data_IF_048557041890
#
_entry.id   IF_048557041890
#
_cell.length_a   1.000
_cell.length_b   1.000
_cell.length_c   1.000
_cell.angle_alpha   90.00
_cell.angle_beta   90.00
_cell.angle_gamma   90.00
#
_symmetry.space_group_name_H-M   'P 1'
#
loop_
_entity.id
_entity.type
_entity.pdbx_description
1 polymer ?
#
# COMPACT_ATOMS: atom_id res chain seq x y z
N UNK A 1 53.65 -66.28 -4.78
CA UNK A 1 53.71 -65.75 -3.08
C UNK A 1 53.51 -64.16 -2.64
N UNK A 2 54.25 -63.33 -3.64
CA UNK A 2 54.39 -61.82 -4.02
C UNK A 2 52.59 -61.43 -4.45
N UNK A 3 52.46 -62.10 -5.57
CA UNK A 3 50.97 -61.86 -6.22
C UNK A 3 49.88 -61.60 -5.38
N UNK A 4 49.92 -62.70 -4.01
CA UNK A 4 48.73 -62.92 -3.25
C UNK A 4 48.67 -61.91 -2.21
N UNK A 5 50.05 -61.21 -2.02
CA UNK A 5 50.14 -60.12 -1.00
C UNK A 5 49.67 -59.04 -1.60
N UNK A 6 50.16 -58.77 -3.16
CA UNK A 6 49.70 -57.43 -3.80
C UNK A 6 48.18 -57.37 -3.67
N UNK A 7 47.42 -58.27 -3.78
CA UNK A 7 45.81 -58.46 -4.22
C UNK A 7 45.39 -58.44 -2.78
N UNK A 8 45.76 -58.85 -1.43
CA UNK A 8 45.30 -58.64 -0.04
C UNK A 8 45.89 -56.64 0.21
N UNK A 9 46.94 -56.52 0.09
CA UNK A 9 47.12 -55.01 0.26
C UNK A 9 46.18 -53.65 -0.75
N UNK A 10 46.16 -54.28 -2.02
CA UNK A 10 45.07 -53.25 -2.52
C UNK A 10 43.68 -53.88 -2.72
N UNK A 11 42.76 -54.91 -1.95
CA UNK A 11 41.96 -54.83 -1.23
C UNK A 11 42.04 -54.05 -0.20
N UNK A 12 42.93 -53.91 0.92
CA UNK A 12 42.83 -53.17 2.34
C UNK A 12 42.78 -52.05 1.89
N UNK A 13 43.41 -51.76 1.12
CA UNK A 13 43.68 -50.03 0.41
C UNK A 13 41.88 -49.53 0.13
N UNK A 14 41.48 -50.19 -0.82
CA UNK A 14 40.27 -50.36 -1.80
C UNK A 14 38.71 -49.64 -0.13
N UNK A 15 38.82 -51.08 0.81
CA UNK A 15 37.91 -50.89 2.05
C UNK A 15 38.07 -49.86 2.96
N UNK A 16 40.22 -49.13 3.12
CA UNK A 16 40.06 -48.01 3.76
C UNK A 16 39.59 -46.68 2.93
N UNK A 17 39.37 -46.67 1.85
CA UNK A 17 39.11 -45.33 0.50
C UNK A 17 37.83 -45.52 0.66
N UNK A 18 36.74 -46.97 0.59
CA UNK A 18 35.96 -46.79 0.86
C UNK A 18 34.71 -46.28 1.69
N UNK A 19 35.88 -46.54 3.37
CA UNK A 19 35.40 -46.02 4.32
C UNK A 19 35.13 -44.23 4.82
N UNK A 20 36.34 -43.81 4.31
CA UNK A 20 36.67 -42.46 3.83
C UNK A 20 35.67 -41.45 3.63
N UNK A 21 35.24 -42.24 2.07
CA UNK A 21 33.95 -41.65 1.24
C UNK A 21 33.29 -41.87 2.32
N UNK A 22 32.44 -42.97 3.08
CA UNK A 22 31.27 -42.97 3.36
C UNK A 22 31.20 -41.78 4.47
N UNK A 23 31.82 -41.87 5.78
CA UNK A 23 32.36 -41.16 6.71
C UNK A 23 31.82 -39.71 5.94
N UNK A 24 33.03 -39.77 5.19
CA UNK A 24 33.08 -37.58 4.10
C UNK A 24 31.46 -37.13 4.25
N UNK A 25 30.93 -38.51 2.97
CA UNK A 25 29.35 -38.11 2.80
C UNK A 25 28.18 -37.95 3.82
N UNK A 26 28.88 -39.01 4.69
CA UNK A 26 27.76 -38.80 6.01
C UNK A 26 28.40 -37.34 6.49
N UNK A 27 29.47 -37.25 7.15
CA UNK A 27 29.32 -35.84 7.80
C UNK A 27 29.33 -34.55 7.04
N UNK A 28 29.16 -34.85 5.21
CA UNK A 28 28.70 -33.42 4.48
C UNK A 28 26.95 -33.88 4.75
N UNK A 29 26.39 -35.03 4.82
CA UNK A 29 24.91 -34.83 4.62
C UNK A 29 24.36 -34.00 5.95
N UNK A 30 24.70 -34.61 7.16
CA UNK A 30 24.67 -33.76 8.56
C UNK A 30 24.73 -32.48 9.17
N UNK A 31 26.10 -32.68 8.12
CA UNK A 31 26.28 -30.57 7.97
C UNK A 31 24.89 -30.07 7.28
N UNK A 32 25.09 -30.45 6.24
CA UNK A 32 23.26 -30.14 5.16
C UNK A 32 21.90 -29.98 6.09
N UNK A 33 21.75 -31.06 6.64
CA UNK A 33 20.98 -31.32 7.83
C UNK A 33 20.85 -30.23 8.75
N UNK A 34 21.87 -29.95 9.36
CA UNK A 34 21.81 -29.18 10.23
C UNK A 34 21.64 -27.88 10.20
N UNK A 35 22.12 -27.46 8.83
CA UNK A 35 22.30 -25.93 8.20
C UNK A 35 20.63 -25.38 7.65
N UNK A 36 20.09 -26.82 7.26
CA UNK A 36 18.48 -26.56 7.04
C UNK A 36 17.76 -26.21 8.04
N UNK A 37 18.28 -26.85 8.80
CA UNK A 37 17.13 -26.99 9.81
C UNK A 37 17.38 -25.84 11.26
N UNK A 38 18.65 -24.99 10.99
CA UNK A 38 19.32 -23.79 11.41
C UNK A 38 18.23 -22.81 10.70
N UNK A 39 18.53 -22.88 9.50
CA UNK A 39 17.28 -21.98 8.24
C UNK A 39 16.15 -22.25 8.93
N UNK A 40 15.37 -23.37 8.54
CA UNK A 40 13.98 -23.36 9.15
C UNK A 40 13.20 -22.59 10.04
N UNK A 41 14.34 -22.79 11.41
CA UNK A 41 14.24 -22.60 12.75
C UNK A 41 14.15 -21.22 12.60
N UNK A 42 15.42 -20.12 12.09
CA UNK A 42 15.36 -18.59 11.65
C UNK A 42 14.30 -18.13 11.33
N UNK A 43 13.81 -19.01 9.92
CA UNK A 43 12.33 -18.65 9.28
C UNK A 43 11.24 -18.23 10.46
N UNK A 44 10.99 -19.51 11.46
CA UNK A 44 10.15 -19.41 12.03
C UNK A 44 10.05 -18.23 13.00
N UNK A 45 11.11 -17.99 13.40
CA UNK A 45 11.47 -16.58 14.74
C UNK A 45 11.09 -15.91 14.15
N UNK A 46 11.68 -15.47 12.85
CA UNK A 46 11.37 -14.09 11.93
C UNK A 46 9.34 -14.03 11.87
N UNK A 47 8.94 -15.10 11.62
CA UNK A 47 7.10 -14.68 11.58
C UNK A 47 6.94 -14.71 12.70
N UNK A 48 7.48 -15.14 13.47
CA UNK A 48 6.88 -14.89 14.77
C UNK A 48 7.02 -13.72 16.09
N UNK A 49 8.22 -13.21 15.96
CA UNK A 49 8.43 -11.97 16.04
C UNK A 49 7.68 -10.51 15.06
N UNK A 50 7.27 -11.16 14.30
CA UNK A 50 6.29 -10.06 12.86
C UNK A 50 5.43 -10.18 13.79
N UNK A 51 4.38 -10.69 14.48
CA UNK A 51 3.06 -10.75 15.38
C UNK A 51 3.29 -9.83 16.66
N UNK A 52 4.22 -10.04 17.42
CA UNK A 52 4.22 -8.93 18.49
C UNK A 52 4.40 -7.65 18.51
N UNK A 53 4.09 -6.97 16.93
CA UNK A 53 5.05 -5.84 16.63
C UNK A 53 3.51 -4.82 16.43
N UNK A 54 2.43 -5.58 16.98
CA UNK A 54 0.99 -5.02 16.66
C UNK A 54 1.16 -4.34 17.89
N UNK A 55 1.19 -3.10 17.91
CA UNK A 55 1.33 -2.09 19.15
C UNK A 55 0.34 -1.42 19.32
N UNK A 56 -1.08 -2.49 19.95
CA UNK A 56 -2.23 -1.96 19.92
C UNK A 56 -2.71 -0.53 20.89
N UNK A 57 -1.81 0.29 20.27
CA UNK A 57 -2.52 1.85 21.27
C UNK A 57 -3.91 1.34 20.93
N UNK A 58 -4.57 1.77 22.52
CA UNK A 58 -5.93 1.69 22.71
C UNK A 58 -6.44 3.07 22.12
N UNK A 59 -6.93 2.67 20.81
CA UNK A 59 -7.71 3.38 20.06
C UNK A 59 -8.90 3.21 20.50
N UNK A 60 -10.01 3.95 20.77
CA UNK A 60 -11.40 3.55 21.15
C UNK A 60 -11.88 3.16 19.76
N UNK A 61 -12.66 2.12 19.89
CA UNK A 61 -13.36 1.63 18.70
C UNK A 61 -14.44 2.91 18.13
N UNK A 62 -14.87 3.20 18.78
CA UNK A 62 -15.99 4.29 18.24
C UNK A 62 -15.22 5.89 17.40
N UNK A 63 -14.19 5.65 18.32
CA UNK A 63 -13.33 7.11 17.28
C UNK A 63 -12.94 6.54 16.24
N UNK A 64 -11.92 5.86 16.58
CA UNK A 64 -11.43 4.41 14.46
C UNK A 64 -12.88 4.37 13.84
N UNK A 65 -13.88 3.89 14.23
CA UNK A 65 -15.17 4.06 13.39
C UNK A 65 -15.38 5.15 12.72
N UNK A 66 -15.88 6.56 13.45
CA UNK A 66 -16.04 7.69 13.16
C UNK A 66 -14.64 8.08 12.01
N UNK A 67 -13.16 7.82 12.54
CA UNK A 67 -12.12 8.33 11.40
C UNK A 67 -12.46 7.77 10.15
N UNK A 68 -12.50 6.40 10.45
CA UNK A 68 -12.61 5.07 9.19
C UNK A 68 -13.85 6.29 7.84
N UNK A 69 -14.94 6.13 8.76
CA UNK A 69 -16.09 6.84 7.75
C UNK A 69 -15.80 8.01 7.52
N UNK A 70 -14.98 9.04 7.78
CA UNK A 70 -14.35 10.16 7.03
C UNK A 70 -13.35 9.40 5.95
N UNK A 71 -12.66 8.89 6.02
CA UNK A 71 -11.72 8.43 5.30
C UNK A 71 -12.18 7.31 4.49
N UNK A 72 -13.45 7.06 4.24
CA UNK A 72 -13.94 6.11 3.14
C UNK A 72 -14.78 7.60 2.13
N UNK A 73 -14.86 8.27 2.99
CA UNK A 73 -15.24 9.51 1.80
C UNK A 73 -14.18 10.16 0.62
N UNK A 74 -13.18 10.67 1.83
CA UNK A 74 -12.05 11.12 1.16
C UNK A 74 -11.53 10.07 0.08
N UNK A 75 -11.35 9.12 0.23
CA UNK A 75 -10.83 8.26 -0.65
C UNK A 75 -11.51 7.47 -1.85
N UNK A 76 -13.33 7.79 -1.58
CA UNK A 76 -14.03 7.77 -2.70
C UNK A 76 -13.46 8.84 -3.57
N UNK A 77 -13.46 10.02 -3.38
CA UNK A 77 -13.39 11.18 -4.34
C UNK A 77 -11.86 12.01 -4.00
N UNK A 78 -10.78 11.30 -3.73
CA UNK A 78 -9.65 11.08 -3.87
C UNK A 78 -9.00 10.82 -5.45
N UNK A 79 -9.81 10.09 -6.31
CA UNK A 79 -8.90 9.67 -7.31
C UNK A 79 -9.64 10.65 -8.79
N UNK A 80 -11.22 11.68 -8.01
CA UNK A 80 -11.74 11.97 -9.30
C UNK A 80 -10.77 13.64 -9.19
N UNK A 81 -9.69 14.11 -8.67
CA UNK A 81 -8.71 14.76 -8.60
C UNK A 81 -8.22 14.67 -9.93
N UNK A 82 -8.29 13.38 -10.38
CA UNK A 82 -7.74 13.09 -11.69
C UNK A 82 -8.42 13.25 -13.25
N UNK A 83 -9.92 13.23 -12.36
CA UNK A 83 -11.03 13.47 -13.74
C UNK A 83 -11.16 14.66 -13.80
N UNK A 84 -11.25 15.53 -12.90
CA UNK A 84 -10.93 17.39 -13.33
C UNK A 84 -10.19 17.58 -13.76
N UNK A 85 -8.93 17.27 -13.24
CA UNK A 85 -8.02 17.76 -14.33
C UNK A 85 -7.72 17.19 -15.55
N UNK A 86 -8.03 16.09 -15.97
CA UNK A 86 -8.67 15.53 -17.30
C UNK A 86 -9.51 16.44 -17.84
N UNK A 87 -10.66 16.91 -17.31
CA UNK A 87 -11.62 17.86 -17.55
C UNK A 87 -10.98 19.29 -18.35
N UNK A 88 -10.04 19.89 -17.28
CA UNK A 88 -9.54 20.95 -17.42
C UNK A 88 -8.86 21.26 -18.56
N UNK A 89 -8.09 19.89 -18.86
CA UNK A 89 -7.30 19.78 -20.16
C UNK A 89 -8.05 19.97 -21.60
N UNK A 90 -8.99 19.42 -21.54
CA UNK A 90 -10.36 18.92 -22.53
C UNK A 90 -10.63 20.56 -23.02
N UNK A 91 -10.98 21.12 -21.53
CA UNK A 91 -12.03 22.37 -21.85
C UNK A 91 -10.96 23.48 -22.31
N UNK A 92 -9.75 23.49 -22.15
CA UNK A 92 -8.53 24.45 -22.60
C UNK A 92 -8.46 24.25 -24.30
N UNK A 93 -8.41 22.59 -24.42
CA UNK A 93 -7.78 22.22 -25.73
C UNK A 93 -9.46 22.77 -26.82
N UNK A 94 -10.41 22.80 -26.47
CA UNK A 94 -11.58 22.76 -27.10
C UNK A 94 -12.21 24.41 -27.20
N UNK A 95 -12.36 24.50 -25.73
CA UNK A 95 -12.96 25.85 -25.72
C UNK A 95 -11.74 27.11 -25.87
N UNK A 96 -10.56 27.18 -25.76
CA UNK A 96 -9.46 27.94 -26.27
C UNK A 96 -10.11 28.47 -24.46
N UNK A 97 -9.73 30.07 -24.49
CA UNK A 97 -9.71 31.05 -23.12
C UNK A 97 -11.06 31.79 -23.47
N UNK A 98 -12.35 31.39 -23.76
CA UNK A 98 -13.17 32.25 -23.94
C UNK A 98 -14.08 32.38 -22.46
N UNK A 99 -14.86 33.12 -22.29
CA UNK A 99 -15.42 33.74 -21.07
C UNK A 99 -15.73 32.14 -19.93
N UNK A 100 -16.78 31.82 -20.99
CA UNK A 100 -17.30 30.24 -19.97
C UNK A 100 -16.25 29.28 -19.71
N UNK A 101 -15.48 29.26 -20.68
CA UNK A 101 -14.35 28.27 -20.50
C UNK A 101 -13.20 28.63 -19.16
N UNK A 102 -12.73 29.60 -19.04
CA UNK A 102 -12.34 30.35 -17.99
C UNK A 102 -13.13 29.74 -16.56
N UNK A 103 -14.57 30.19 -16.92
CA UNK A 103 -15.20 30.04 -15.53
C UNK A 103 -15.36 28.44 -15.10
N UNK A 104 -15.44 27.69 -16.11
CA UNK A 104 -15.10 26.26 -15.53
C UNK A 104 -13.97 25.88 -15.35
N UNK A 105 -12.77 26.20 -15.78
CA UNK A 105 -11.60 25.71 -15.46
C UNK A 105 -11.52 26.58 -13.79
N UNK A 106 -11.76 27.87 -13.65
CA UNK A 106 -11.85 28.14 -12.25
C UNK A 106 -12.41 27.16 -11.52
N UNK A 107 -13.80 26.99 -11.53
CA UNK A 107 -14.59 26.28 -11.05
C UNK A 107 -13.56 24.54 -10.50
N UNK A 108 -13.23 24.46 -11.62
CA UNK A 108 -11.94 23.09 -11.34
C UNK A 108 -11.13 23.03 -10.42
N UNK A 109 -10.48 24.15 -10.47
CA UNK A 109 -9.68 24.63 -9.65
C UNK A 109 -9.91 24.90 -8.15
N UNK A 110 -10.57 25.61 -7.90
CA UNK A 110 -11.45 25.75 -6.32
C UNK A 110 -11.59 24.42 -6.24
N UNK A 111 -12.30 23.51 -7.00
CA UNK A 111 -12.54 21.92 -6.35
C UNK A 111 -11.55 21.60 -5.90
N UNK A 112 -10.56 21.50 -6.63
CA UNK A 112 -9.11 20.77 -6.55
C UNK A 112 -8.56 21.18 -5.05
N UNK A 113 -8.93 22.67 -5.21
CA UNK A 113 -8.07 23.13 -4.21
C UNK A 113 -8.94 23.06 -2.90
N UNK A 114 -10.11 23.17 -2.97
CA UNK A 114 -11.14 22.67 -1.74
C UNK A 114 -10.59 21.50 -0.81
N UNK A 115 -10.24 20.45 -2.14
CA UNK A 115 -9.24 18.77 -1.23
C UNK A 115 -8.42 19.27 -0.87
N UNK A 116 -7.57 19.76 -1.52
CA UNK A 116 -5.79 20.04 -0.75
C UNK A 116 -5.86 20.78 0.18
N UNK A 117 -6.83 21.47 0.41
CA UNK A 117 -6.81 22.45 1.89
C UNK A 117 -7.80 21.40 3.15
N UNK A 118 -8.73 21.09 2.39
CA UNK A 118 -8.85 19.91 3.52
C UNK A 118 -8.05 19.15 4.26
N UNK A 119 -7.34 17.99 3.45
CA UNK A 119 -6.25 17.29 4.05
C UNK A 119 -5.00 18.33 4.42
N UNK A 120 -4.84 19.37 4.54
CA UNK A 120 -3.82 20.16 5.23
C UNK A 120 -4.18 20.58 6.60
N UNK A 121 -5.66 20.47 6.78
CA UNK A 121 -6.10 21.14 7.80
C UNK A 121 -6.71 20.06 8.31
N UNK A 122 -7.00 18.65 8.05
CA UNK A 122 -7.58 17.48 8.68
C UNK A 122 -6.30 17.09 9.76
N UNK A 123 -6.39 17.58 10.83
CA UNK A 123 -5.66 16.67 11.82
C UNK A 123 -5.92 16.23 13.03
N UNK A 124 -6.28 15.28 13.50
CA UNK A 124 -6.90 14.43 14.42
C UNK A 124 -5.90 14.77 15.67
N UNK A 125 -6.58 15.32 16.89
CA UNK A 125 -5.69 15.14 17.84
C UNK A 125 -6.17 14.07 18.99
N UNK A 126 -4.81 13.20 19.47
CA UNK A 126 -5.50 11.87 20.22
C UNK A 126 -4.78 12.51 21.39
N UNK A 127 -4.68 13.51 21.78
CA UNK A 127 -4.38 14.30 23.00
C UNK A 127 -5.89 14.55 23.73
N UNK A 128 -6.74 14.82 22.73
CA UNK A 128 -8.11 15.39 23.42
C UNK A 128 -8.96 13.93 24.18
N UNK A 129 -10.39 14.62 24.96
CA UNK A 129 -11.12 13.41 25.33
C UNK A 129 -11.87 12.89 24.11
N UNK A 130 -12.42 11.61 24.74
CA UNK A 130 -12.63 10.77 23.31
C UNK A 130 -14.21 11.65 22.85
N UNK A 131 -14.59 12.34 23.76
CA UNK A 131 -15.81 12.92 23.36
C UNK A 131 -15.20 14.30 22.29
N UNK A 132 -14.43 15.06 22.68
CA UNK A 132 -13.91 16.15 21.76
C UNK A 132 -13.36 15.35 20.04
N UNK A 133 -12.76 14.39 20.10
CA UNK A 133 -12.61 13.85 18.93
C UNK A 133 -13.25 13.16 18.10
N UNK A 134 -13.98 12.29 18.92
CA UNK A 134 -15.80 13.01 18.02
C UNK A 134 -16.37 13.65 17.84
N UNK A 135 -16.44 14.52 18.35
CA UNK A 135 -17.11 15.60 17.95
C UNK A 135 -16.34 16.40 16.55
N UNK A 136 -15.25 16.27 16.95
CA UNK A 136 -14.00 16.82 15.46
C UNK A 136 -14.34 15.82 14.73
N UNK A 137 -14.27 14.57 14.62
CA UNK A 137 -14.82 13.59 13.48
C UNK A 137 -15.96 13.94 13.32
N UNK A 138 -16.85 14.06 13.39
CA UNK A 138 -18.29 14.33 13.08
C UNK A 138 -18.60 15.51 12.27
N UNK A 139 -17.70 16.75 12.59
CA UNK A 139 -17.42 17.79 11.77
C UNK A 139 -16.52 17.61 10.72
N UNK A 140 -15.77 16.78 10.68
CA UNK A 140 -14.58 16.67 9.30
C UNK A 140 -15.88 15.78 8.49
N UNK A 141 -16.50 14.47 9.02
CA UNK A 141 -17.47 14.06 8.06
C UNK A 141 -18.25 14.62 7.16
N UNK A 142 -18.74 15.58 8.09
CA UNK A 142 -19.62 17.30 6.81
C UNK A 142 -18.77 17.53 6.23
N UNK A 143 -17.30 17.99 6.27
CA UNK A 143 -16.79 19.00 5.46
C UNK A 143 -16.28 18.47 4.44
N UNK A 144 -15.68 16.67 4.76
CA UNK A 144 -15.26 16.30 3.68
C UNK A 144 -16.44 15.68 2.55
N UNK A 145 -17.67 15.95 3.01
CA UNK A 145 -18.91 15.36 2.47
C UNK A 145 -18.93 16.92 1.10
N UNK A 146 -19.32 17.75 1.67
CA UNK A 146 -18.80 19.56 1.02
C UNK A 146 -18.08 19.22 -0.07
N UNK A 147 -16.79 18.69 0.13
CA UNK A 147 -15.65 18.88 -0.49
C UNK A 147 -16.21 17.58 -1.67
N UNK A 148 -16.60 16.70 -1.12
CA UNK A 148 -17.05 15.54 -2.49
C UNK A 148 -18.01 16.35 -3.09
N UNK A 149 -19.22 16.78 -2.47
CA UNK A 149 -19.88 17.15 -3.31
C UNK A 149 -19.72 18.64 -4.45
N UNK A 150 -19.00 18.76 -3.99
CA UNK A 150 -18.37 20.38 -5.01
C UNK A 150 -17.60 19.69 -6.08
N UNK A 151 -17.11 18.39 -5.84
CA UNK A 151 -15.83 18.06 -6.76
C UNK A 151 -16.67 17.27 -7.96
N UNK A 152 -17.73 16.52 -7.21
CA UNK A 152 -18.88 15.57 -8.30
C UNK A 152 -19.52 16.80 -9.22
N UNK A 153 -20.34 17.52 -8.51
CA UNK A 153 -21.05 18.85 -9.07
C UNK A 153 -20.50 19.41 -10.33
N UNK A 154 -18.93 19.42 -10.08
CA UNK A 154 -17.90 20.22 -10.84
C UNK A 154 -17.56 19.72 -12.18
N UNK A 155 -17.70 18.26 -12.11
CA UNK A 155 -17.31 17.12 -13.27
C UNK A 155 -18.35 17.45 -13.71
N UNK A 156 -19.78 17.17 -13.41
CA UNK A 156 -21.03 16.71 -14.06
C UNK A 156 -21.09 18.56 -14.93
N UNK A 157 -20.66 19.58 -14.81
CA UNK A 157 -20.85 20.52 -14.91
C UNK A 157 -19.98 20.92 -16.22
N UNK A 158 -18.70 20.38 -15.93
CA UNK A 158 -17.36 20.38 -17.09
C UNK A 158 -17.90 19.32 -17.84
N UNK A 159 -18.08 18.45 -17.64
CA UNK A 159 -18.96 17.36 -19.01
C UNK A 159 -19.95 17.95 -19.32
N UNK A 160 -21.19 18.21 -19.05
CA UNK A 160 -22.38 19.06 -19.65
C UNK A 160 -21.62 20.05 -20.83
N UNK A 161 -20.73 20.96 -20.25
CA UNK A 161 -20.00 22.01 -21.04
C UNK A 161 -19.29 21.17 -22.45
N UNK A 162 -18.58 20.48 -21.78
CA UNK A 162 -17.95 20.07 -23.31
C UNK A 162 -18.97 19.36 -23.71
N UNK A 163 -19.84 18.38 -23.45
CA UNK A 163 -20.94 17.73 -24.67
C UNK A 163 -21.78 18.88 -25.60
N UNK A 164 -22.31 20.37 -24.90
CA UNK A 164 -22.32 21.30 -25.29
C UNK A 164 -21.83 21.49 -26.49
N UNK A 165 -20.82 21.49 -26.40
CA UNK A 165 -19.44 22.25 -27.57
C UNK A 165 -19.17 21.11 -28.50
N UNK A 166 -19.31 19.81 -28.25
CA UNK A 166 -19.47 18.72 -29.14
C UNK A 166 -20.89 18.81 -30.15
N UNK A 167 -21.64 18.98 -29.98
CA UNK A 167 -23.32 19.01 -30.48
C UNK A 167 -23.20 20.10 -31.05
N UNK A 168 -22.34 21.46 -31.12
CA UNK A 168 -22.14 22.82 -31.81
C UNK A 168 -21.60 22.49 -33.11
N UNK A 169 -20.36 21.44 -33.05
CA UNK A 169 -19.52 21.82 -34.08
C UNK A 169 -19.89 20.52 -35.34
#
# INVERSE_FOLDING_TARGET
MLSSFILYAVGMLSEYVQLIITISLFLLTFLIKRCSLIMRISLLFIILAAAVSCQTNSKNPEVQKLFDEVMVIHDEVMPEMSTLNKLKRQIRKISGNNEESLVMIKGIEDADEAMMSWMAEFKPDKSKTIEEQKAYLIKEKVNIQKVSDQMYGMIERAETYLNKIQDEE
#
